data_IF_540217204887
#
_entry.id   IF_540217204887
#
_cell.length_a   1.000
_cell.length_b   1.000
_cell.length_c   1.000
_cell.angle_alpha   90.00
_cell.angle_beta   90.00
_cell.angle_gamma   90.00
#
_symmetry.space_group_name_H-M   'P 1'
#
loop_
_entity.id
_entity.type
_entity.pdbx_description
1 polymer ?
#
# COMPACT_ATOMS: atom_id res chain seq x y z
N UNK A 1 38.11 44.16 0.25
CA UNK A 1 38.35 43.48 -0.56
C UNK A 1 38.37 42.10 -0.56
N UNK A 2 38.54 41.24 0.62
CA UNK A 2 37.99 39.74 1.13
C UNK A 2 36.28 39.08 0.82
N UNK A 3 35.61 40.33 1.72
CA UNK A 3 34.66 39.70 2.05
C UNK A 3 33.69 39.81 1.36
N UNK A 4 33.72 40.51 0.35
CA UNK A 4 32.37 40.60 -0.73
C UNK A 4 32.85 38.85 -1.79
N UNK A 5 33.89 38.41 -1.62
CA UNK A 5 34.03 37.02 -2.35
C UNK A 5 33.60 36.03 -1.74
N UNK A 6 33.13 35.97 -0.45
CA UNK A 6 32.76 34.74 -0.08
C UNK A 6 31.19 34.85 0.19
N UNK A 7 30.72 35.90 -0.38
CA UNK A 7 29.02 36.30 -0.27
C UNK A 7 28.50 35.66 -2.10
N UNK A 8 29.10 35.45 -3.07
CA UNK A 8 28.83 35.33 -3.83
C UNK A 8 28.81 33.70 -4.05
N UNK A 9 29.00 33.15 -3.26
CA UNK A 9 28.74 31.43 -3.39
C UNK A 9 27.81 30.72 -2.53
N UNK A 10 26.64 31.51 -2.61
CA UNK A 10 25.41 31.13 -1.97
C UNK A 10 23.77 31.67 -2.41
N UNK A 11 23.63 31.63 -4.30
CA UNK A 11 22.72 31.23 -4.68
C UNK A 11 23.13 30.14 -5.08
N UNK A 12 22.53 29.02 -4.24
CA UNK A 12 22.16 27.45 -4.88
C UNK A 12 20.79 28.13 -5.43
N UNK A 13 21.02 28.48 -6.85
CA UNK A 13 19.72 28.24 -7.43
C UNK A 13 19.15 26.89 -7.13
N UNK A 14 17.93 26.64 -6.60
CA UNK A 14 17.24 25.37 -6.44
C UNK A 14 17.53 24.43 -7.98
N UNK A 15 18.40 23.26 -7.86
CA UNK A 15 17.91 22.14 -8.88
C UNK A 15 16.82 22.03 -9.43
N UNK A 16 16.41 22.47 -10.14
CA UNK A 16 14.76 21.62 -10.65
C UNK A 16 14.75 20.35 -10.37
N UNK A 17 14.09 19.69 -9.36
CA UNK A 17 14.33 18.59 -8.94
C UNK A 17 13.29 17.58 -10.08
N UNK A 18 13.86 17.82 -10.84
CA UNK A 18 13.40 17.11 -12.58
C UNK A 18 12.34 15.76 -12.12
N UNK A 19 11.10 16.39 -11.85
CA UNK A 19 10.25 15.32 -11.94
C UNK A 19 10.71 14.10 -12.39
N UNK A 20 10.42 13.35 -11.35
CA UNK A 20 10.89 11.70 -12.39
C UNK A 20 9.22 11.49 -12.72
N UNK A 21 9.67 11.26 -13.99
CA UNK A 21 8.37 10.94 -14.93
C UNK A 21 8.76 9.62 -15.52
N UNK A 22 8.17 8.36 -14.69
CA UNK A 22 8.64 6.83 -14.89
C UNK A 22 8.30 6.96 -16.57
N UNK A 23 9.03 6.64 -17.15
CA UNK A 23 9.68 6.41 -18.23
C UNK A 23 8.27 5.15 -18.50
N UNK A 24 7.32 4.93 -18.80
CA UNK A 24 6.28 3.86 -19.09
C UNK A 24 6.82 3.14 -20.66
N UNK A 25 7.43 2.17 -20.38
CA UNK A 25 7.92 1.14 -21.73
C UNK A 25 7.10 0.64 -22.03
N UNK A 26 5.57 0.97 -22.08
CA UNK A 26 4.57 0.24 -23.12
C UNK A 26 3.27 1.42 -23.41
N UNK A 27 3.55 2.08 -24.56
CA UNK A 27 2.40 3.00 -25.13
C UNK A 27 0.99 3.00 -25.58
N UNK A 28 0.99 2.60 -23.96
CA UNK A 28 -0.83 2.54 -24.65
C UNK A 28 -1.40 3.46 -24.00
N UNK A 29 -2.41 4.39 -24.58
CA UNK A 29 -2.88 5.73 -23.56
C UNK A 29 -3.94 4.81 -22.72
N UNK A 30 -3.93 4.97 -21.30
CA UNK A 30 -4.25 4.38 -20.41
C UNK A 30 -4.91 4.93 -19.76
N UNK A 31 -5.86 5.11 -19.43
CA UNK A 31 -6.83 6.34 -18.44
C UNK A 31 -6.16 5.92 -17.25
N UNK A 32 -5.71 7.14 -16.21
CA UNK A 32 -4.82 6.64 -15.09
C UNK A 32 -6.30 5.77 -14.32
N UNK A 33 -5.88 4.78 -13.80
CA UNK A 33 -6.80 3.70 -13.07
C UNK A 33 -6.10 3.70 -11.00
N UNK A 34 -6.73 4.94 -10.61
CA UNK A 34 -6.44 5.24 -9.24
C UNK A 34 -7.13 4.14 -8.71
N UNK A 35 -5.59 4.08 -7.11
CA UNK A 35 -6.04 2.59 -6.57
C UNK A 35 -5.39 3.04 -5.38
N UNK A 36 -4.75 4.05 -4.97
CA UNK A 36 -4.94 4.68 -3.71
C UNK A 36 -6.08 5.91 -3.73
N UNK A 37 -6.98 5.82 -2.39
CA UNK A 37 -7.69 6.70 -2.10
C UNK A 37 -9.09 5.63 -2.64
N UNK A 38 -9.36 4.57 -3.16
CA UNK A 38 -10.61 4.07 -3.57
C UNK A 38 -10.53 3.25 -2.57
N UNK A 39 -12.27 2.86 -2.59
CA UNK A 39 -12.66 2.06 -1.51
C UNK A 39 -12.13 0.62 -2.28
N UNK A 40 -12.40 -0.01 -1.09
CA UNK A 40 -11.74 -1.27 -1.33
C UNK A 40 -13.01 -1.97 -2.55
N UNK A 41 -14.34 -1.98 -1.72
CA UNK A 41 -15.40 -2.78 -2.69
C UNK A 41 -15.39 -1.90 -4.39
N UNK A 42 -14.73 -0.89 -4.74
CA UNK A 42 -14.75 -0.44 -5.80
C UNK A 42 -13.46 -1.15 -6.76
N UNK A 43 -12.11 -1.46 -6.00
CA UNK A 43 -11.26 -2.25 -6.39
C UNK A 43 -11.32 -2.98 -6.39
N UNK A 44 -12.05 -4.28 -5.61
CA UNK A 44 -12.33 -5.62 -5.99
C UNK A 44 -13.47 -5.91 -7.62
N UNK A 45 -14.88 -4.53 -7.32
CA UNK A 45 -15.30 -4.98 -8.44
C UNK A 45 -14.64 -4.75 -10.19
N UNK A 46 -13.92 -3.37 -9.66
CA UNK A 46 -13.21 -3.08 -10.96
C UNK A 46 -12.46 -4.14 -10.98
N UNK A 47 -11.08 -5.24 -10.93
CA UNK A 47 -10.20 -5.54 -11.32
C UNK A 47 -10.63 -7.31 -10.86
N UNK A 48 -12.03 -7.63 -10.52
CA UNK A 48 -12.59 -8.83 -10.18
C UNK A 48 -11.50 -9.69 -9.84
N UNK A 49 -11.43 -9.13 -8.71
CA UNK A 49 -10.20 -10.14 -7.64
C UNK A 49 -10.85 -9.92 -6.36
N UNK A 50 -10.72 -11.37 -5.73
CA UNK A 50 -11.42 -11.43 -4.25
C UNK A 50 -10.16 -10.35 -3.47
N UNK A 51 -9.11 -10.23 -3.65
CA UNK A 51 -7.48 -9.12 -2.90
C UNK A 51 -7.35 -8.74 -4.05
N UNK A 52 -7.22 -7.06 -3.67
CA UNK A 52 -6.38 -6.27 -4.49
C UNK A 52 -5.44 -6.35 -4.84
N UNK A 53 -5.04 -6.43 -6.38
CA UNK A 53 -3.85 -6.69 -7.12
C UNK A 53 -2.55 -6.09 -5.93
N UNK A 54 -2.62 -4.95 -6.14
CA UNK A 54 -1.92 -4.17 -5.16
C UNK A 54 -1.41 -4.79 -3.51
N UNK A 55 -2.08 -5.50 -2.96
CA UNK A 55 -1.82 -6.19 -2.02
C UNK A 55 -0.80 -7.68 -2.23
N UNK A 56 -1.19 -8.35 -3.16
CA UNK A 56 -1.17 -9.34 -3.38
C UNK A 56 0.31 -9.44 -3.96
N UNK A 57 0.74 -8.23 -4.66
CA UNK A 57 2.16 -8.21 -5.51
C UNK A 57 3.43 -7.82 -4.38
N UNK A 58 2.82 -7.18 -3.48
CA UNK A 58 3.54 -6.36 -2.22
C UNK A 58 3.68 -7.76 -1.84
N UNK A 59 2.97 -8.52 -1.03
CA UNK A 59 3.16 -10.12 -0.30
C UNK A 59 4.07 -10.73 -1.62
N UNK A 60 3.65 -10.99 -2.29
CA UNK A 60 4.33 -11.70 -3.16
C UNK A 60 6.19 -11.22 -3.14
N UNK A 61 6.54 -9.78 -3.55
CA UNK A 61 7.32 -9.50 -3.44
C UNK A 61 8.45 -9.63 -2.44
N UNK A 62 7.71 -8.96 -0.85
CA UNK A 62 8.29 -9.47 0.42
C UNK A 62 8.71 -10.73 0.81
N UNK A 63 7.68 -12.01 0.35
CA UNK A 63 8.16 -13.28 0.27
C UNK A 63 9.16 -13.78 -0.59
N UNK A 64 9.54 -12.98 -1.77
CA UNK A 64 10.44 -13.33 -2.48
C UNK A 64 11.68 -13.02 -2.19
N UNK A 65 11.54 -11.50 -1.80
CA UNK A 65 12.54 -11.32 -1.48
C UNK A 65 13.28 -10.82 0.18
N UNK A 66 13.18 -11.86 0.42
CA UNK A 66 13.15 -12.20 2.11
C UNK A 66 12.84 -11.07 3.21
N UNK A 67 11.85 -10.43 3.04
CA UNK A 67 10.70 -9.41 3.58
C UNK A 67 10.67 -9.88 4.93
N UNK A 68 10.61 -11.32 5.29
CA UNK A 68 10.04 -11.81 6.56
C UNK A 68 11.03 -12.15 7.35
N UNK A 69 12.59 -11.99 7.03
CA UNK A 69 13.78 -12.23 7.60
C UNK A 69 14.66 -10.83 7.81
N UNK A 70 13.97 -9.69 7.76
CA UNK A 70 14.15 -8.47 7.43
C UNK A 70 13.66 -8.07 9.17
N UNK A 71 14.43 -7.69 9.59
CA UNK A 71 14.38 -6.89 11.34
C UNK A 71 13.69 -6.05 11.37
N UNK A 72 12.62 -6.18 11.82
CA UNK A 72 11.53 -4.53 11.99
C UNK A 72 10.93 -4.87 11.13
N UNK A 73 10.47 -5.65 9.97
CA UNK A 73 9.71 -5.33 8.44
C UNK A 73 8.06 -4.38 9.36
N UNK A 74 7.42 -3.99 8.67
CA UNK A 74 6.53 -3.29 8.90
C UNK A 74 6.65 -2.07 10.19
N UNK A 75 7.49 -2.09 10.71
CA UNK A 75 8.24 -1.05 12.08
C UNK A 75 9.30 -0.40 11.29
N UNK A 76 9.98 -0.73 10.82
CA UNK A 76 11.11 0.01 10.47
C UNK A 76 10.55 1.18 9.11
N UNK A 77 10.80 2.05 9.37
CA UNK A 77 10.28 3.08 7.67
C UNK A 77 11.06 3.05 6.35
N UNK A 78 10.16 2.72 5.19
CA UNK A 78 11.16 2.74 4.17
C UNK A 78 11.72 4.10 3.73
N UNK A 79 12.10 4.08 2.35
CA UNK A 79 12.57 5.46 1.66
C UNK A 79 11.34 5.85 1.09
N UNK A 80 10.83 7.16 1.77
CA UNK A 80 9.68 8.14 1.70
C UNK A 80 9.64 8.38 -0.12
N UNK A 81 11.10 8.51 -0.25
CA UNK A 81 10.81 8.97 -1.99
C UNK A 81 10.74 7.86 -2.71
N UNK A 82 10.67 6.73 -2.07
CA UNK A 82 10.70 5.21 -3.11
C UNK A 82 9.52 4.82 -2.61
N UNK A 83 8.29 5.05 -1.52
CA UNK A 83 7.23 4.91 -1.46
C UNK A 83 6.43 5.92 -2.52
N UNK A 84 6.85 6.96 -2.73
CA UNK A 84 6.02 8.37 -3.57
C UNK A 84 6.15 7.67 -4.92
N UNK A 85 7.03 7.05 -5.08
CA UNK A 85 7.01 6.68 -7.02
C UNK A 85 6.86 5.72 -7.00
N UNK A 86 6.67 4.34 -6.17
CA UNK A 86 5.82 2.97 -6.08
C UNK A 86 4.64 3.83 -5.91
N UNK A 87 3.42 4.44 -5.21
CA UNK A 87 2.80 5.05 -5.20
C UNK A 87 2.30 5.72 -6.74
N UNK A 88 2.70 6.35 -6.91
CA UNK A 88 2.71 6.99 -8.48
C UNK A 88 2.36 6.14 -9.28
N UNK A 89 3.28 5.07 -9.65
CA UNK A 89 3.33 3.95 -10.34
C UNK A 89 1.76 2.89 -10.34
N UNK A 90 1.97 2.81 -9.23
CA UNK A 90 0.53 1.87 -9.24
C UNK A 90 -0.98 2.63 -9.66
N UNK A 91 -0.77 3.70 -9.16
CA UNK A 91 -2.29 4.35 -9.45
C UNK A 91 -2.39 5.18 -11.07
N UNK A 92 -0.95 5.07 -11.67
CA UNK A 92 -0.79 5.41 -13.43
C UNK A 92 -1.21 3.35 -14.11
N UNK A 93 -0.48 2.53 -13.05
CA UNK A 93 -0.83 1.21 -14.05
C UNK A 93 -2.59 0.70 -13.33
N UNK A 94 -2.77 1.03 -12.36
CA UNK A 94 -3.92 0.42 -11.76
C UNK A 94 -3.90 -1.14 -11.88
N UNK A 95 -4.78 -1.55 -12.59
CA UNK A 95 -5.18 -3.42 -12.54
C UNK A 95 -3.92 -3.96 -12.97
N UNK A 96 -2.98 -3.17 -13.81
CA UNK A 96 -2.06 -4.14 -14.52
C UNK A 96 -0.63 -3.56 -13.76
N UNK A 97 -0.90 -3.06 -12.64
CA UNK A 97 0.25 -2.88 -11.28
C UNK A 97 1.22 -4.18 -11.56
N UNK A 98 2.30 -4.74 -11.78
CA UNK A 98 3.11 -5.53 -11.62
C UNK A 98 4.44 -5.19 -10.93
N UNK A 99 4.65 -5.51 -9.48
CA UNK A 99 5.78 -5.26 -9.18
C UNK A 99 6.91 -6.07 -9.65
N UNK A 100 6.62 -7.29 -10.47
CA UNK A 100 7.92 -7.72 -11.25
C UNK A 100 8.25 -7.18 -12.09
N UNK A 101 7.41 -6.46 -13.04
CA UNK A 101 7.86 -5.60 -14.29
C UNK A 101 8.66 -4.52 -13.57
N UNK A 102 8.46 -3.93 -12.65
CA UNK A 102 9.87 -2.66 -12.14
C UNK A 102 10.88 -3.03 -11.87
N UNK A 103 11.14 -4.64 -11.54
CA UNK A 103 12.45 -5.18 -11.12
C UNK A 103 13.00 -5.38 -12.13
N UNK A 104 12.14 -5.27 -13.75
CA UNK A 104 13.17 -5.76 -14.91
C UNK A 104 13.01 -4.51 -15.63
N UNK A 105 12.17 -3.56 -15.98
CA UNK A 105 12.31 -2.14 -16.65
C UNK A 105 13.86 -1.34 -16.02
N UNK A 106 13.89 -1.39 -14.97
CA UNK A 106 15.34 -0.91 -14.31
C UNK A 106 16.03 -1.79 -13.96
N UNK A 107 16.88 -1.57 -15.48
CA UNK A 107 17.93 -2.19 -15.16
C UNK A 107 19.38 -1.89 -13.96
N UNK A 108 18.93 -0.36 -14.02
CA UNK A 108 19.74 0.24 -12.35
C UNK A 108 19.35 0.54 -11.52
N UNK A 109 17.98 -0.38 -11.25
CA UNK A 109 17.05 0.39 -10.35
C UNK A 109 16.93 -0.72 -9.16
N UNK A 110 17.56 -2.83 -9.53
CA UNK A 110 17.26 -3.72 -8.64
C UNK A 110 18.01 -3.42 -7.19
N UNK A 111 18.65 -2.02 -7.26
CA UNK A 111 19.13 -1.88 -6.17
C UNK A 111 18.29 -0.81 -5.32
N UNK A 112 17.35 -0.23 -5.62
CA UNK A 112 16.29 1.08 -4.97
C UNK A 112 15.10 0.49 -4.61
N UNK A 113 14.62 -0.84 -4.50
CA UNK A 113 13.35 -1.36 -4.15
C UNK A 113 13.85 -1.95 -2.70
N UNK A 114 13.93 -1.18 -1.74
CA UNK A 114 13.99 -2.40 -0.09
C UNK A 114 12.97 -2.68 0.28
N UNK A 115 12.80 -3.63 1.02
CA UNK A 115 11.46 -4.17 1.32
C UNK A 115 10.82 -3.46 2.56
N UNK A 116 11.65 -2.49 2.92
CA UNK A 116 11.15 -1.54 3.91
C UNK A 116 9.94 -0.77 3.33
N UNK A 117 10.68 0.06 2.28
CA UNK A 117 9.73 0.83 0.96
C UNK A 117 8.60 0.30 0.45
N UNK A 118 8.67 -1.18 0.44
CA UNK A 118 7.19 -1.92 -0.09
C UNK A 118 6.41 -2.30 1.07
N UNK A 119 6.96 -2.31 2.27
CA UNK A 119 6.03 -2.50 3.59
C UNK A 119 5.78 -1.39 3.34
N UNK A 120 6.11 -0.08 3.53
CA UNK A 120 5.66 1.17 3.76
C UNK A 120 4.59 1.30 3.01
N UNK A 121 4.41 1.35 1.82
CA UNK A 121 3.98 1.33 0.72
C UNK A 121 2.62 0.60 0.69
N UNK A 122 2.68 -0.72 1.33
CA UNK A 122 1.23 -1.50 2.39
C UNK A 122 0.77 -0.52 3.40
N UNK A 123 1.60 0.13 4.20
CA UNK A 123 0.91 0.68 5.54
C UNK A 123 0.17 2.32 4.59
N UNK A 124 1.19 2.90 3.90
CA UNK A 124 0.35 3.87 2.86
C UNK A 124 -0.98 3.32 2.49
N UNK A 125 -1.43 1.95 1.87
CA UNK A 125 -2.33 2.00 0.83
C UNK A 125 -3.31 1.83 1.70
N UNK A 126 -3.12 1.23 2.95
CA UNK A 126 -4.11 0.87 4.00
C UNK A 126 -4.67 1.95 4.55
N UNK A 127 -3.95 2.97 4.58
CA UNK A 127 -4.34 4.59 5.54
C UNK A 127 -4.57 5.43 4.62
N UNK A 128 -5.04 5.60 3.26
CA UNK A 128 -5.43 5.96 2.45
C UNK A 128 -6.94 5.12 2.00
N UNK A 129 -7.13 4.58 2.48
CA UNK A 129 -8.88 3.90 2.52
C UNK A 129 -9.84 4.80 2.72
N UNK A 130 -10.75 5.40 2.44
CA UNK A 130 -11.77 5.81 2.19
C UNK A 130 -12.69 5.50 3.91
N UNK A 131 -12.77 4.39 3.88
CA UNK A 131 -12.88 3.44 5.26
C UNK A 131 -11.55 3.09 6.06
N UNK A 132 -11.59 2.79 7.25
CA UNK A 132 -10.80 2.30 7.35
C UNK A 132 -11.35 0.61 7.39
N UNK A 133 -10.18 -0.19 6.93
CA UNK A 133 -10.12 -2.06 6.88
C UNK A 133 -10.61 -2.39 7.99
N UNK A 134 -11.00 -2.05 9.00
CA UNK A 134 -12.15 -2.56 10.06
C UNK A 134 -12.51 -1.45 10.45
N UNK A 135 -14.24 -1.88 10.05
CA UNK A 135 -15.50 -1.11 10.19
C UNK A 135 -15.56 -0.56 11.91
N UNK A 136 -16.03 0.45 11.94
CA UNK A 136 -15.80 1.55 13.27
C UNK A 136 -17.31 0.60 14.23
N UNK A 137 -17.87 -0.04 13.87
CA UNK A 137 -18.80 -0.63 14.15
C UNK A 137 -17.93 -2.29 15.06
N UNK A 138 -17.28 -2.35 14.19
CA UNK A 138 -16.30 -3.65 14.41
C UNK A 138 -15.03 -3.15 15.64
N UNK A 139 -14.44 -1.87 15.37
CA UNK A 139 -13.98 -1.27 16.29
C UNK A 139 -14.40 -1.51 17.62
N UNK A 140 -15.30 -0.58 17.80
CA UNK A 140 -15.94 -0.51 19.51
C UNK A 140 -16.30 -1.62 19.69
N UNK A 141 -16.57 -2.91 19.32
CA UNK A 141 -16.76 -4.54 20.05
C UNK A 141 -15.53 -4.87 20.89
N UNK A 142 -14.10 -4.34 19.48
CA UNK A 142 -12.90 -4.65 19.87
C UNK A 142 -12.32 -3.88 21.01
N UNK A 143 -12.72 -2.97 21.43
CA UNK A 143 -12.59 -2.15 22.12
C UNK A 143 -13.55 -2.43 23.82
N UNK A 144 -14.48 -2.39 23.32
CA UNK A 144 -15.60 -3.47 24.54
C UNK A 144 -14.48 -4.79 25.16
N UNK A 145 -14.29 -5.29 24.04
CA UNK A 145 -13.70 -6.98 24.71
C UNK A 145 -12.32 -6.73 25.52
N UNK A 146 -11.41 -5.39 25.13
CA UNK A 146 -10.02 -4.95 25.51
C UNK A 146 -10.75 -4.99 26.85
N UNK A 147 -11.45 -4.21 27.24
CA UNK A 147 -11.95 -3.78 28.94
C UNK A 147 -12.91 -4.81 29.39
N UNK A 148 -12.53 -6.08 28.71
CA UNK A 148 -13.34 -6.90 29.88
C UNK A 148 -12.45 -8.18 30.14
N UNK A 149 -12.31 -8.85 31.36
CA UNK A 149 -11.38 -9.43 32.34
C UNK A 149 -11.12 -10.39 31.67
N UNK A 150 -10.11 -11.19 31.99
CA UNK A 150 -9.68 -12.31 30.98
C UNK A 150 -10.36 -13.50 30.83
N UNK A 151 -11.37 -13.57 31.56
CA UNK A 151 -12.77 -15.23 31.85
C UNK A 151 -13.67 -14.83 30.82
N UNK A 152 -13.72 -13.50 30.39
CA UNK A 152 -14.76 -13.08 29.49
C UNK A 152 -14.49 -12.95 27.88
N UNK A 153 -13.02 -12.74 27.40
CA UNK A 153 -12.33 -12.65 26.48
C UNK A 153 -12.59 -13.68 25.32
N UNK A 154 -12.81 -15.30 25.64
CA UNK A 154 -12.43 -16.11 24.78
C UNK A 154 -13.90 -16.30 24.51
N UNK A 155 -15.29 -16.26 25.07
CA UNK A 155 -16.54 -16.58 24.80
C UNK A 155 -16.76 -15.43 23.96
N UNK A 156 -16.41 -14.12 23.89
CA UNK A 156 -16.64 -13.10 23.13
C UNK A 156 -15.73 -13.34 22.14
N UNK A 157 -14.63 -13.62 21.99
CA UNK A 157 -13.74 -14.46 20.49
C UNK A 157 -14.90 -14.88 19.64
N UNK A 158 -15.25 -15.78 19.81
CA UNK A 158 -16.07 -16.97 19.17
C UNK A 158 -17.55 -16.11 18.88
N UNK A 159 -17.96 -15.24 19.49
CA UNK A 159 -19.10 -14.38 18.78
C UNK A 159 -18.92 -13.55 17.88
N UNK A 160 -17.44 -12.86 17.90
CA UNK A 160 -17.44 -11.81 16.84
C UNK A 160 -16.83 -12.80 15.53
N UNK A 161 -16.19 -14.04 15.68
CA UNK A 161 -15.76 -14.75 14.14
C UNK A 161 -17.15 -15.10 13.78
N UNK A 162 -18.25 -15.62 14.60
CA UNK A 162 -19.34 -16.18 14.08
C UNK A 162 -20.80 -15.17 13.33
N UNK A 163 -20.56 -13.96 13.51
CA UNK A 163 -21.29 -12.85 13.36
C UNK A 163 -20.83 -12.55 12.08
N UNK A 164 -19.35 -12.66 11.94
CA UNK A 164 -19.04 -12.55 10.69
C UNK A 164 -19.14 -13.34 9.81
N UNK A 165 -19.21 -14.65 10.04
CA UNK A 165 -19.50 -15.51 9.16
C UNK A 165 -21.61 -15.87 8.83
N UNK A 166 -21.95 -14.87 9.65
CA UNK A 166 -23.33 -15.26 8.92
C UNK A 166 -23.87 -14.43 8.37
N UNK A 167 -22.66 -13.00 7.84
CA UNK A 167 -23.09 -12.00 7.20
C UNK A 167 -22.59 -12.31 5.69
N UNK A 168 -21.98 -13.55 5.38
CA UNK A 168 -21.61 -14.10 4.29
C UNK A 168 -21.79 -15.15 4.09
N UNK A 169 -23.49 -15.63 4.49
CA UNK A 169 -24.51 -16.44 3.74
C UNK A 169 -25.51 -16.01 3.02
N UNK A 170 -26.60 -14.78 3.34
CA UNK A 170 -27.14 -14.42 2.63
C UNK A 170 -27.21 -14.08 1.10
N UNK A 171 -25.96 -14.22 0.16
CA UNK A 171 -26.04 -13.78 -1.22
C UNK A 171 -26.38 -14.56 -1.97
N UNK A 172 -26.39 -15.85 -2.11
CA UNK A 172 -26.27 -17.17 -2.91
C UNK A 172 -27.52 -17.93 -3.32
N UNK A 173 -28.63 -17.04 -2.86
CA UNK A 173 -29.83 -18.04 -3.41
C UNK A 173 -30.90 -17.25 -3.63
N UNK A 174 -30.45 -16.58 -4.75
CA UNK A 174 -31.59 -16.60 -6.07
C UNK A 174 -31.57 -16.33 -7.07
N UNK A 175 -30.78 -17.26 -7.91
CA UNK A 175 -30.92 -17.26 -9.46
C UNK A 175 -31.35 -18.64 -9.46
N UNK A 176 -32.07 -18.95 -10.57
CA UNK A 176 -32.93 -19.95 -10.72
C UNK A 176 -32.07 -20.63 -11.80
#
# INVERSE_FOLDING_TARGET
MVIERLMKKMVVNPVPKKAFKPTTALSIPRHPMLTFGVSLGDVIERDKTEIPIVISDIFNFLLNKGGLQSEGIFRVNGNSRTVEILRAIVDENGSYWHLGEFSSIAGDLDRSVDVFSVASLLKLYLRELPEGLIPENITALFLKISALGFELRYKCKLAILTTSLNQTGDGFESAA
#
